data_IF_579777276936
#
_entry.id   IF_579777276936
#
_cell.length_a   1.000
_cell.length_b   1.000
_cell.length_c   1.000
_cell.angle_alpha   90.00
_cell.angle_beta   90.00
_cell.angle_gamma   90.00
#
_symmetry.space_group_name_H-M   'P 1'
#
loop_
_entity.id
_entity.type
_entity.pdbx_description
1 polymer ?
#
# COMPACT_ATOMS: atom_id res chain seq x y z
N UNK A 1 25.73 -0.61 -5.16
CA UNK A 1 25.39 -1.22 -6.09
C UNK A 1 24.33 -1.05 -7.08
N UNK A 2 24.70 -1.77 -8.20
CA UNK A 2 23.90 -1.47 -9.54
C UNK A 2 22.25 -1.97 -9.52
N UNK A 3 21.62 -0.36 -9.82
CA UNK A 3 20.36 -0.73 -10.13
C UNK A 3 19.38 -1.25 -11.52
N UNK A 4 18.43 -2.18 -11.02
CA UNK A 4 17.77 -3.07 -12.06
C UNK A 4 17.77 -2.66 -13.12
N UNK A 5 18.00 -2.82 -14.37
CA UNK A 5 17.98 -2.70 -15.46
C UNK A 5 16.61 -2.89 -16.23
N UNK A 6 15.90 -1.81 -16.34
CA UNK A 6 14.13 -2.72 -16.54
C UNK A 6 13.99 -2.19 -17.76
N UNK A 7 14.91 -1.55 -18.58
CA UNK A 7 14.59 -1.12 -20.39
C UNK A 7 15.49 -2.51 -21.31
N UNK A 8 16.26 -3.20 -20.42
CA UNK A 8 17.19 -4.15 -21.63
C UNK A 8 16.90 -5.46 -20.52
N UNK A 9 17.29 -6.58 -21.62
CA UNK A 9 17.70 -7.74 -20.68
C UNK A 9 16.30 -8.39 -20.86
N UNK A 10 16.32 -9.80 -19.85
CA UNK A 10 14.96 -10.76 -20.24
C UNK A 10 13.77 -9.81 -18.82
N UNK A 11 12.97 -9.87 -19.38
CA UNK A 11 11.97 -8.87 -18.78
C UNK A 11 11.00 -9.94 -17.29
N UNK A 12 10.94 -10.90 -17.49
CA UNK A 12 10.92 -11.72 -16.06
C UNK A 12 11.56 -11.56 -14.66
N UNK A 13 12.92 -11.78 -15.66
CA UNK A 13 14.01 -11.96 -14.42
C UNK A 13 13.88 -10.43 -13.85
N UNK A 14 13.91 -9.31 -14.87
CA UNK A 14 14.28 -7.57 -14.15
C UNK A 14 12.78 -7.46 -13.01
N UNK A 15 11.93 -7.82 -13.85
CA UNK A 15 10.60 -7.77 -12.59
C UNK A 15 10.61 -8.51 -11.53
N UNK A 16 11.34 -10.25 -11.63
CA UNK A 16 11.38 -10.63 -10.37
C UNK A 16 12.76 -10.04 -9.20
N UNK A 17 13.62 -9.51 -10.15
CA UNK A 17 14.96 -9.16 -9.26
C UNK A 17 14.42 -7.75 -8.51
N UNK A 18 13.49 -7.02 -9.67
CA UNK A 18 13.19 -5.73 -8.70
C UNK A 18 11.75 -6.04 -7.99
N UNK A 19 10.97 -6.75 -7.88
CA UNK A 19 9.63 -7.14 -6.85
C UNK A 19 10.48 -7.53 -5.48
N UNK A 20 11.12 -8.49 -6.17
CA UNK A 20 11.56 -9.48 -4.50
C UNK A 20 11.92 -8.33 -3.14
N UNK A 21 12.73 -7.53 -3.45
CA UNK A 21 12.89 -6.18 -2.30
C UNK A 21 11.71 -5.60 -1.73
N UNK A 22 11.18 -5.38 -2.65
CA UNK A 22 9.62 -4.93 -2.37
C UNK A 22 8.47 -5.93 -1.67
N UNK A 23 8.72 -6.89 -2.33
CA UNK A 23 8.09 -8.19 -0.99
C UNK A 23 8.67 -8.39 0.21
N UNK A 24 9.75 -8.38 0.19
CA UNK A 24 10.73 -8.59 1.57
C UNK A 24 10.77 -7.20 2.49
N UNK A 25 10.60 -6.39 1.99
CA UNK A 25 10.16 -4.99 2.63
C UNK A 25 8.71 -4.71 3.30
N UNK A 26 7.90 -5.35 2.53
CA UNK A 26 6.45 -5.48 2.91
C UNK A 26 6.21 -6.61 3.80
N UNK A 27 7.11 -7.83 3.97
CA UNK A 27 7.15 -8.31 4.72
C UNK A 27 7.57 -7.79 6.22
N UNK A 28 8.80 -7.17 6.09
CA UNK A 28 9.66 -6.49 7.18
C UNK A 28 9.03 -5.40 7.95
N UNK A 29 8.03 -4.69 7.07
CA UNK A 29 7.43 -3.61 7.48
C UNK A 29 5.91 -4.73 8.65
N UNK A 30 5.15 -5.64 7.96
CA UNK A 30 4.31 -6.57 8.88
C UNK A 30 5.15 -6.79 10.10
N UNK A 31 6.25 -7.39 10.37
CA UNK A 31 6.54 -7.76 11.05
C UNK A 31 6.82 -6.84 12.23
N UNK A 32 7.41 -5.74 12.06
CA UNK A 32 7.55 -4.86 13.02
C UNK A 32 6.08 -4.01 13.89
N UNK A 33 5.45 -4.12 13.00
CA UNK A 33 3.80 -3.53 13.08
C UNK A 33 3.65 -4.36 14.31
N UNK A 34 3.84 -6.10 14.03
CA UNK A 34 3.22 -6.85 14.98
C UNK A 34 4.55 -6.88 16.26
N UNK A 35 5.48 -6.83 16.20
CA UNK A 35 6.15 -6.65 17.57
C UNK A 35 5.56 -5.18 18.14
N UNK A 36 5.25 -3.92 17.40
CA UNK A 36 4.78 -2.86 17.97
C UNK A 36 3.89 -3.51 18.93
N UNK A 37 2.63 -4.11 18.32
CA UNK A 37 2.10 -4.17 19.05
C UNK A 37 1.82 -5.53 20.22
N UNK A 38 2.93 -6.34 19.75
CA UNK A 38 2.98 -7.29 21.28
C UNK A 38 3.80 -6.42 22.22
N UNK A 39 4.56 -5.34 22.11
CA UNK A 39 5.25 -4.85 23.14
C UNK A 39 4.06 -4.17 24.34
N UNK A 40 3.34 -3.32 23.12
CA UNK A 40 2.24 -2.42 23.65
C UNK A 40 1.11 -3.75 24.64
N UNK A 41 0.58 -4.44 23.95
CA UNK A 41 0.02 -5.47 24.52
C UNK A 41 0.55 -5.98 25.79
N UNK A 42 1.14 -6.53 25.56
CA UNK A 42 2.44 -7.46 26.75
C UNK A 42 2.70 -6.71 27.89
N UNK A 43 3.12 -5.46 27.57
CA UNK A 43 4.33 -4.75 28.89
C UNK A 43 3.75 -3.31 29.31
N UNK A 44 2.63 -2.90 28.00
CA UNK A 44 1.82 -1.80 28.85
C UNK A 44 0.73 -1.79 29.25
N UNK A 45 -0.54 -2.50 28.80
CA UNK A 45 -2.19 -2.29 28.68
C UNK A 45 -2.74 -2.50 27.40
N UNK A 46 -4.49 -3.99 28.00
CA UNK A 46 -5.03 -3.58 27.01
C UNK A 46 -5.76 -2.14 26.36
N UNK A 47 -5.44 -1.56 26.76
CA UNK A 47 -6.24 0.06 26.61
C UNK A 47 -4.89 0.42 25.92
N UNK A 48 -3.99 0.12 26.09
CA UNK A 48 -2.90 1.21 25.13
C UNK A 48 -2.68 -0.08 23.29
N UNK A 49 -3.09 -1.40 24.00
CA UNK A 49 -2.60 -2.06 22.82
C UNK A 49 -4.35 -1.31 21.48
N UNK A 50 -5.48 -1.19 22.64
CA UNK A 50 -6.63 -0.44 21.48
C UNK A 50 -6.45 0.79 21.13
N UNK A 51 -5.50 1.70 21.91
CA UNK A 51 -5.42 2.86 21.45
C UNK A 51 -4.22 3.06 20.11
N UNK A 52 -2.88 2.27 20.39
CA UNK A 52 -2.32 2.20 18.97
C UNK A 52 -3.35 1.38 17.92
N UNK A 53 -4.12 0.48 17.80
CA UNK A 53 -4.60 -0.18 16.87
C UNK A 53 -5.67 0.62 16.38
N UNK A 54 -6.34 1.51 17.05
CA UNK A 54 -7.41 3.12 16.41
C UNK A 54 -6.09 3.50 15.88
N UNK A 55 -5.07 4.40 16.08
CA UNK A 55 -4.43 5.13 15.62
C UNK A 55 -3.79 4.46 14.55
N UNK A 56 -3.08 3.76 14.29
CA UNK A 56 -2.77 2.45 13.22
C UNK A 56 -3.56 2.79 12.41
N UNK A 57 -4.97 2.72 12.22
CA UNK A 57 -6.07 2.82 11.16
C UNK A 57 -6.08 4.29 10.47
N UNK A 58 -5.83 5.53 11.26
CA UNK A 58 -5.80 6.73 11.22
C UNK A 58 -4.75 6.75 10.32
N UNK A 59 -3.38 6.61 10.91
CA UNK A 59 -2.23 6.44 10.23
C UNK A 59 -1.87 5.97 8.44
N UNK A 60 -2.71 4.85 8.78
CA UNK A 60 -2.33 3.63 7.27
C UNK A 60 -3.59 4.39 6.28
N UNK A 61 -4.20 5.51 6.87
CA UNK A 61 -5.35 5.68 5.72
C UNK A 61 -4.30 7.30 5.10
N UNK A 62 -3.47 7.56 6.07
CA UNK A 62 -2.66 9.14 5.28
C UNK A 62 -1.52 8.98 5.18
N UNK A 63 -0.72 7.39 5.34
CA UNK A 63 0.35 7.01 4.82
C UNK A 63 0.15 6.19 3.36
N UNK A 64 -1.25 5.75 3.18
CA UNK A 64 -1.55 5.60 2.37
C UNK A 64 -2.12 6.36 0.77
N UNK A 65 -2.55 7.51 1.63
CA UNK A 65 -2.98 8.51 0.75
C UNK A 65 -1.34 9.09 0.13
N UNK A 66 -0.52 9.41 0.82
CA UNK A 66 0.88 9.59 0.34
C UNK A 66 1.87 9.08 -0.45
N UNK A 67 1.51 7.23 0.49
CA UNK A 67 1.91 6.70 -0.96
C UNK A 67 0.81 6.78 -2.27
N UNK A 68 0.31 6.91 -2.62
CA UNK A 68 -0.70 7.46 -4.17
C UNK A 68 0.30 8.68 -4.57
N UNK A 69 0.73 9.80 -3.67
CA UNK A 69 1.47 10.65 -3.81
C UNK A 69 2.91 10.58 -4.48
N UNK A 70 3.45 9.86 -3.84
CA UNK A 70 4.89 9.03 -4.38
C UNK A 70 4.82 8.45 -5.24
N UNK A 71 3.64 7.74 -5.89
CA UNK A 71 3.80 6.58 -7.08
C UNK A 71 3.65 7.98 -7.90
N UNK A 72 2.28 8.33 -8.35
CA UNK A 72 2.27 9.76 -9.16
C UNK A 72 4.13 9.92 -9.45
N UNK A 73 4.81 10.76 -8.24
CA UNK A 73 5.73 11.66 -8.14
C UNK A 73 6.72 10.00 -9.13
N UNK A 74 6.59 8.82 -8.87
CA UNK A 74 7.71 7.76 -8.96
C UNK A 74 7.77 7.41 -10.27
N UNK A 75 5.85 7.86 -11.25
CA UNK A 75 5.74 7.37 -12.30
C UNK A 75 6.41 8.58 -13.33
N UNK A 76 5.91 9.78 -13.07
CA UNK A 76 6.60 11.18 -13.91
C UNK A 76 8.27 10.82 -13.72
N UNK A 77 9.09 10.13 -12.69
CA UNK A 77 10.00 10.40 -12.72
C UNK A 77 10.79 9.34 -13.55
N UNK A 78 10.38 8.15 -13.38
CA UNK A 78 10.73 6.46 -14.19
C UNK A 78 9.89 7.17 -15.61
N UNK A 79 8.81 7.87 -16.44
CA UNK A 79 9.37 7.96 -17.61
C UNK A 79 9.75 9.16 -18.21
N UNK A 80 10.73 9.71 -17.47
CA UNK A 80 11.49 10.95 -17.66
C UNK A 80 13.22 10.41 -17.45
N UNK A 81 13.34 9.24 -16.72
CA UNK A 81 14.38 8.43 -16.61
C UNK A 81 14.39 7.98 -18.08
N UNK A 82 13.47 6.71 -18.38
CA UNK A 82 13.29 6.06 -19.97
C UNK A 82 13.28 6.89 -21.10
N UNK A 83 13.31 7.73 -21.15
CA UNK A 83 13.00 8.73 -21.97
C UNK A 83 14.72 9.58 -22.28
N UNK A 84 15.77 9.28 -21.18
CA UNK A 84 16.51 9.94 -20.86
C UNK A 84 16.42 11.34 -20.73
N UNK A 85 15.48 11.98 -20.60
CA UNK A 85 15.69 14.03 -20.19
C UNK A 85 15.75 14.23 -18.86
N UNK A 86 17.55 13.76 -18.71
CA UNK A 86 17.97 13.90 -17.02
C UNK A 86 17.31 15.34 -16.84
N UNK A 87 17.19 16.53 -17.32
CA UNK A 87 16.71 17.46 -16.58
C UNK A 87 15.44 17.55 -16.12
N UNK A 88 14.43 17.01 -17.38
CA UNK A 88 13.16 16.79 -16.46
C UNK A 88 12.88 15.90 -15.65
N UNK A 89 13.47 15.04 -15.27
CA UNK A 89 14.04 13.67 -14.74
C UNK A 89 14.33 14.80 -13.12
N UNK A 90 15.46 15.39 -12.96
CA UNK A 90 15.66 16.20 -11.82
C UNK A 90 14.99 16.61 -11.47
N UNK A 91 14.40 17.84 -12.51
CA UNK A 91 12.85 19.23 -12.15
C UNK A 91 11.82 18.11 -11.06
N UNK A 92 11.94 16.55 -12.12
CA UNK A 92 10.38 15.69 -11.13
C UNK A 92 10.90 15.49 -9.90
N UNK A 93 12.02 15.28 -9.53
CA UNK A 93 12.62 14.96 -8.51
C UNK A 93 12.78 15.91 -7.31
N UNK A 94 13.04 17.39 -7.51
CA UNK A 94 13.40 18.35 -6.91
C UNK A 94 12.06 19.08 -6.35
N UNK A 95 10.74 18.93 -7.54
CA UNK A 95 9.60 19.21 -7.11
C UNK A 95 8.50 18.43 -6.82
N UNK A 96 9.02 16.71 -6.43
CA UNK A 96 8.56 15.78 -5.79
C UNK A 96 8.78 16.29 -4.23
N UNK A 97 10.43 16.48 -3.80
CA UNK A 97 10.37 17.15 -2.68
C UNK A 97 10.22 17.80 -2.16
N UNK A 98 9.42 19.17 -3.03
CA UNK A 98 9.18 20.12 -2.48
C UNK A 98 7.63 20.37 -2.11
N UNK A 99 6.75 19.40 -2.80
CA UNK A 99 5.61 18.93 -2.41
C UNK A 99 6.09 18.31 -1.20
N UNK A 100 6.29 17.36 -1.01
CA UNK A 100 6.63 16.41 0.48
C UNK A 100 6.80 17.53 1.64
N UNK A 101 8.26 18.71 1.43
CA UNK A 101 7.94 19.57 2.67
C UNK A 101 6.83 20.08 2.90
N UNK A 102 5.96 20.56 1.65
CA UNK A 102 4.95 21.54 2.19
C UNK A 102 3.88 20.42 2.73
N UNK A 103 4.15 19.08 2.42
CA UNK A 103 2.98 18.11 2.98
C UNK A 103 3.39 18.09 3.95
N UNK A 104 4.90 17.75 4.60
CA UNK A 104 5.09 17.77 6.06
C UNK A 104 4.49 18.64 6.94
N UNK A 105 4.65 19.76 6.02
CA UNK A 105 4.06 21.25 7.26
C UNK A 105 2.72 20.69 7.66
N UNK A 106 1.66 20.89 6.41
CA UNK A 106 0.57 20.19 6.71
C UNK A 106 0.22 19.33 7.54
N UNK A 107 0.65 18.06 7.03
CA UNK A 107 0.03 17.03 7.79
C UNK A 107 0.66 16.92 9.28
N UNK A 108 1.82 17.38 9.88
CA UNK A 108 2.18 17.64 11.15
C UNK A 108 1.22 18.85 11.97
N UNK A 109 1.06 19.98 11.13
CA UNK A 109 -0.28 20.78 11.97
C UNK A 109 -1.63 20.52 11.96
N UNK A 110 -1.66 19.81 10.94
CA UNK A 110 -3.33 19.29 11.21
C UNK A 110 -3.40 18.24 11.67
N UNK A 111 -2.57 17.08 11.52
CA UNK A 111 -2.75 16.35 12.43
C UNK A 111 -2.34 15.85 13.81
N UNK A 112 -1.31 16.89 14.46
CA UNK A 112 -1.81 17.46 15.76
C UNK A 112 -2.84 18.06 16.22
N UNK A 113 -3.44 18.82 15.56
CA UNK A 113 -4.81 19.52 15.75
C UNK A 113 -5.74 18.85 15.83
N UNK A 114 -5.61 17.85 14.82
CA UNK A 114 -6.98 17.18 14.58
C UNK A 114 -7.01 15.49 15.54
N UNK A 115 -5.80 15.39 15.69
CA UNK A 115 -5.96 14.11 16.23
C UNK A 115 -6.92 13.62 17.76
N UNK A 116 -7.01 14.72 18.35
CA UNK A 116 -8.73 14.37 19.62
C UNK A 116 -9.79 14.59 19.19
N UNK A 117 -10.09 15.34 18.07
CA UNK A 117 -11.37 15.31 17.47
C UNK A 117 -11.68 14.20 16.59
N UNK A 118 -11.00 13.55 15.84
CA UNK A 118 -10.89 12.90 14.79
C UNK A 118 -10.83 11.50 15.37
N UNK A 119 -10.34 10.86 17.01
CA UNK A 119 -10.51 10.00 17.65
C UNK A 119 -11.81 10.26 18.56
N UNK A 120 -12.52 11.60 19.00
CA UNK A 120 -13.55 11.80 19.58
C UNK A 120 -14.85 11.22 18.42
N UNK A 121 -14.59 11.85 17.05
CA UNK A 121 -15.64 11.45 16.24
C UNK A 121 -15.96 9.93 15.87
N UNK A 122 -14.64 9.08 15.90
CA UNK A 122 -14.79 7.78 15.43
C UNK A 122 -15.00 6.97 17.08
N UNK A 123 -15.54 7.77 17.52
CA UNK A 123 -16.15 6.83 18.97
C UNK A 123 -14.94 6.33 19.64
N UNK A 124 -14.02 6.55 20.10
CA UNK A 124 -13.02 6.18 21.07
C UNK A 124 -13.44 5.91 22.11
N UNK A 125 -12.92 4.88 23.10
CA UNK A 125 -13.63 4.88 24.36
C UNK A 125 -12.81 5.59 25.19
N UNK A 126 -13.74 6.21 26.71
CA UNK A 126 -13.07 7.26 27.49
C UNK A 126 -11.47 7.15 28.03
N UNK A 127 -11.56 5.49 27.97
CA UNK A 127 -10.13 5.31 28.99
C UNK A 127 -9.23 5.13 27.92
N UNK A 128 -9.50 4.52 26.73
CA UNK A 128 -8.21 4.44 25.32
C UNK A 128 -7.81 5.84 24.58
N UNK A 129 -9.47 7.00 25.44
CA UNK A 129 -9.07 8.15 24.32
C UNK A 129 -7.45 9.07 24.43
N UNK A 130 -7.23 9.11 25.70
CA UNK A 130 -5.86 9.84 25.96
C UNK A 130 -5.00 9.44 25.79
N UNK A 131 -4.58 8.21 25.46
CA UNK A 131 -3.76 7.32 25.36
C UNK A 131 -3.30 7.19 23.38
N UNK A 132 -4.73 7.21 22.97
CA UNK A 132 -4.47 7.20 21.53
C UNK A 132 -4.76 8.83 20.74
N UNK A 133 -4.56 9.83 21.58
CA UNK A 133 -4.06 11.16 21.69
C UNK A 133 -2.69 11.26 21.35
N UNK A 134 -2.07 10.47 22.82
CA UNK A 134 -0.26 11.39 23.04
C UNK A 134 -0.22 10.12 21.52
N UNK A 135 -0.28 9.07 21.46
CA UNK A 135 0.43 8.47 20.24
C UNK A 135 0.28 9.04 19.17
N UNK A 136 -0.83 9.58 18.83
CA UNK A 136 -1.11 10.34 17.55
C UNK A 136 -0.69 11.38 17.50
N UNK A 137 -0.34 12.12 18.22
CA UNK A 137 0.26 13.71 18.47
C UNK A 137 1.85 13.22 17.89
N UNK A 138 2.28 12.03 18.58
CA UNK A 138 4.00 12.01 18.67
C UNK A 138 3.63 11.19 17.53
N UNK A 139 3.27 10.70 17.17
CA UNK A 139 3.46 10.32 15.17
C UNK A 139 3.49 11.41 14.37
N UNK A 140 2.10 12.25 14.49
CA UNK A 140 2.39 13.06 13.64
C UNK A 140 3.19 14.10 13.42
N UNK A 141 4.66 14.44 14.72
CA UNK A 141 5.42 15.70 14.81
C UNK A 141 6.32 15.08 14.50
N UNK A 142 6.30 13.64 13.75
CA UNK A 142 7.32 13.25 13.69
C UNK A 142 7.10 12.60 11.98
N UNK A 143 5.82 12.56 11.45
CA UNK A 143 4.97 12.31 10.23
C UNK A 143 6.21 12.70 9.31
N UNK A 144 7.18 13.59 8.72
CA UNK A 144 7.56 14.30 8.31
C UNK A 144 8.96 13.29 7.78
N UNK A 145 9.36 12.79 8.46
CA UNK A 145 10.56 11.22 8.35
C UNK A 145 9.72 10.42 7.94
N UNK A 146 8.43 10.40 7.79
CA UNK A 146 8.17 8.76 6.66
C UNK A 146 7.48 9.80 5.94
N UNK A 147 7.00 10.55 5.13
CA UNK A 147 6.46 11.05 4.13
C UNK A 147 7.84 11.49 3.52
N UNK A 148 9.19 12.04 4.07
CA UNK A 148 10.97 12.14 3.34
C UNK A 148 10.97 10.91 2.67
N UNK A 149 11.18 9.40 3.76
CA UNK A 149 11.32 8.33 3.47
C UNK A 149 10.67 7.56 2.53
N UNK A 150 9.47 7.53 2.58
CA UNK A 150 8.30 7.48 1.27
C UNK A 150 8.74 7.63 -0.06
N UNK A 151 9.19 9.54 0.00
CA UNK A 151 9.33 9.82 -0.87
C UNK A 151 10.57 9.44 -1.72
N UNK A 152 11.65 9.44 -0.98
CA UNK A 152 12.99 9.38 -1.26
C UNK A 152 12.88 7.40 -1.83
N UNK A 153 12.55 6.70 -0.85
CA UNK A 153 12.17 5.31 -1.62
C UNK A 153 11.79 5.38 -2.87
N UNK A 154 10.48 6.03 -3.00
CA UNK A 154 9.79 5.95 -4.13
C UNK A 154 10.31 7.12 -5.60
N UNK A 155 11.55 7.76 -5.21
CA UNK A 155 12.53 8.49 -6.54
C UNK A 155 13.42 6.93 -6.45
N UNK A 156 14.05 6.24 -5.57
CA UNK A 156 14.73 5.15 -5.95
C UNK A 156 14.23 4.22 -6.35
N UNK A 157 13.50 3.76 -6.23
CA UNK A 157 12.32 3.08 -6.99
C UNK A 157 11.83 3.22 -8.46
N UNK A 158 11.55 4.57 -8.75
CA UNK A 158 12.08 5.02 -10.07
C UNK A 158 12.77 4.97 -11.05
N UNK A 159 13.85 4.57 -10.43
CA UNK A 159 15.29 4.66 -11.09
C UNK A 159 15.21 3.59 -11.32
N UNK A 160 14.81 2.49 -11.04
CA UNK A 160 15.10 1.00 -10.93
C UNK A 160 15.72 0.19 -9.37
N UNK A 161 15.95 0.98 -8.25
CA UNK A 161 16.76 0.67 -7.46
C UNK A 161 15.67 0.28 -5.97
N UNK A 162 15.29 -0.71 -6.31
CA UNK A 162 14.57 -1.45 -4.86
C UNK A 162 14.91 -1.89 -3.64
N UNK A 163 16.54 -2.07 -3.52
CA UNK A 163 16.91 -2.60 -3.06
C UNK A 163 18.03 -1.84 -1.69
N UNK A 164 18.20 -0.51 -1.84
CA UNK A 164 18.39 0.14 -1.03
C UNK A 164 17.37 1.07 -0.30
N UNK A 165 15.94 1.04 -0.89
CA UNK A 165 14.99 1.38 -0.18
C UNK A 165 14.46 0.23 0.99
N UNK A 166 14.91 -1.15 0.59
CA UNK A 166 14.94 -2.17 1.27
C UNK A 166 15.66 -2.35 2.71
N UNK A 167 17.15 -1.99 2.16
CA UNK A 167 18.32 -1.72 3.28
C UNK A 167 17.63 -1.12 4.46
N UNK A 168 16.90 0.11 3.80
CA UNK A 168 16.92 1.00 4.97
C UNK A 168 15.83 0.70 5.47
N UNK A 169 14.64 0.36 5.26
CA UNK A 169 13.54 -0.46 5.77
C UNK A 169 13.76 -1.22 7.11
N UNK A 170 14.72 -2.33 6.70
CA UNK A 170 15.44 -3.40 7.66
C UNK A 170 16.19 -2.41 8.53
N UNK A 171 16.83 -1.88 8.32
CA UNK A 171 17.26 -1.02 9.59
C UNK A 171 16.51 0.27 10.46
N UNK A 172 15.71 0.34 9.62
CA UNK A 172 14.57 0.95 10.38
C UNK A 172 14.19 0.81 11.37
N UNK A 173 13.61 -0.93 10.99
CA UNK A 173 12.83 -1.34 11.54
C UNK A 173 13.69 -2.63 12.76
N UNK A 174 14.70 -2.73 12.31
CA UNK A 174 15.78 -3.25 13.82
C UNK A 174 15.54 -2.23 14.84
N UNK A 175 16.27 -0.91 14.64
CA UNK A 175 16.59 0.01 14.91
C UNK A 175 14.64 0.49 15.84
N UNK A 176 13.77 0.36 15.27
CA UNK A 176 12.33 0.09 15.97
C UNK A 176 12.16 -0.82 17.26
N UNK A 177 12.44 -2.02 16.68
CA UNK A 177 12.34 -3.10 17.69
C UNK A 177 12.94 -2.78 19.28
N UNK A 178 14.25 -2.50 18.76
CA UNK A 178 15.00 -2.12 19.96
C UNK A 178 15.23 -1.22 20.94
N UNK A 179 14.34 0.26 20.00
CA UNK A 179 13.88 1.65 20.61
C UNK A 179 12.42 1.05 21.36
N UNK A 180 11.75 0.31 20.83
CA UNK A 180 10.41 -0.10 22.25
C UNK A 180 10.63 -0.73 23.26
N UNK A 181 11.79 -1.57 23.08
CA UNK A 181 12.02 -2.42 24.43
C UNK A 181 12.89 -1.72 25.17
N UNK A 182 13.70 -0.34 24.68
CA UNK A 182 14.10 0.30 25.57
C UNK A 182 13.05 1.34 26.27
N UNK A 183 12.37 2.08 25.35
CA UNK A 183 11.43 3.32 26.04
C UNK A 183 10.20 1.97 26.77
N UNK A 184 9.79 1.08 26.57
CA UNK A 184 8.76 0.66 26.79
C UNK A 184 8.83 0.07 28.07
N UNK A 185 10.12 -0.61 28.50
CA UNK A 185 10.08 -1.85 29.29
C UNK A 185 11.52 -1.01 30.66
N UNK A 186 12.21 -0.53 29.45
CA UNK A 186 13.11 0.27 30.43
C UNK A 186 12.93 1.66 31.36
N UNK A 187 12.54 2.42 30.34
CA UNK A 187 12.04 3.70 30.97
C UNK A 187 10.70 3.94 31.09
N UNK A 188 9.51 2.84 31.08
CA UNK A 188 8.57 2.79 31.41
C UNK A 188 6.92 3.85 30.55
N UNK A 189 7.72 4.48 29.41
CA UNK A 189 6.66 5.91 28.70
C UNK A 189 5.74 4.60 28.39
N UNK A 190 5.14 3.77 28.66
CA UNK A 190 4.37 2.99 27.46
C UNK A 190 3.81 3.32 26.20
N UNK A 191 2.95 3.78 25.73
CA UNK A 191 2.29 4.04 24.49
C UNK A 191 3.22 5.40 23.67
N UNK A 192 3.61 6.38 25.00
CA UNK A 192 4.49 7.61 23.96
C UNK A 192 5.82 6.84 23.59
N UNK A 193 6.41 5.99 24.42
CA UNK A 193 8.13 5.41 23.88
C UNK A 193 7.56 4.57 22.82
N UNK A 194 6.36 3.54 22.34
CA UNK A 194 6.12 3.22 21.23
C UNK A 194 6.27 4.21 20.14
N UNK A 195 5.62 5.50 20.31
CA UNK A 195 5.52 6.53 19.41
C UNK A 195 7.05 7.38 18.76
N UNK A 196 7.32 7.30 20.04
CA UNK A 196 8.44 7.89 20.08
C UNK A 196 9.72 6.74 19.41
N UNK A 197 9.86 5.55 19.49
CA UNK A 197 10.21 4.59 18.88
C UNK A 197 10.38 4.68 17.47
N UNK A 198 9.43 4.61 16.85
CA UNK A 198 8.66 4.63 16.12
C UNK A 198 8.98 5.69 14.77
N UNK A 199 9.03 6.82 15.29
CA UNK A 199 9.45 8.17 15.03
C UNK A 199 10.79 8.16 14.64
N UNK A 200 11.55 8.01 15.83
CA UNK A 200 12.87 7.86 15.41
C UNK A 200 13.31 6.85 14.47
N UNK A 201 12.91 5.83 14.60
CA UNK A 201 13.17 4.42 13.40
C UNK A 201 13.00 5.26 11.98
N UNK A 202 11.84 6.10 11.56
CA UNK A 202 11.38 6.91 10.64
C UNK A 202 12.33 7.57 10.30
N UNK A 203 12.58 8.71 11.38
CA UNK A 203 14.50 9.54 11.21
C UNK A 203 15.03 8.81 10.95
N UNK A 204 15.48 7.54 11.50
CA UNK A 204 16.78 6.45 10.44
C UNK A 204 17.02 6.31 9.13
N UNK A 205 15.72 6.23 8.76
CA UNK A 205 15.37 5.78 7.35
C UNK A 205 15.23 7.35 6.52
N UNK A 206 14.53 7.99 6.71
CA UNK A 206 15.05 9.22 6.00
C UNK A 206 16.31 10.23 5.72
N UNK A 207 16.63 9.65 7.05
CA UNK A 207 18.22 10.07 7.03
C UNK A 207 19.16 9.27 5.83
N UNK A 208 19.02 8.16 5.69
CA UNK A 208 19.32 7.07 5.01
C UNK A 208 19.30 7.54 3.20
N UNK A 209 17.82 7.38 3.43
CA UNK A 209 17.29 7.60 1.91
C UNK A 209 18.19 8.78 1.77
N UNK A 210 18.14 9.80 1.99
CA UNK A 210 18.40 11.20 1.68
C UNK A 210 20.07 11.90 1.65
N UNK A 211 20.40 10.89 2.54
CA UNK A 211 22.33 10.56 2.12
C UNK A 211 22.37 9.93 0.88
N UNK A 212 21.66 8.93 0.72
CA UNK A 212 21.95 8.51 -0.88
C UNK A 212 21.51 9.39 -1.87
N UNK A 213 20.55 10.40 -1.68
CA UNK A 213 20.12 10.99 -2.95
C UNK A 213 21.05 11.77 -3.33
N UNK A 214 21.33 12.65 -1.92
CA UNK A 214 22.45 13.58 -1.93
C UNK A 214 23.66 13.55 -2.37
N UNK A 215 24.19 12.35 -2.08
CA UNK A 215 25.73 12.07 -2.01
C UNK A 215 26.22 11.04 -2.71
N UNK A 216 24.85 10.63 -4.16
CA UNK A 216 25.47 9.87 -5.08
C UNK A 216 26.23 10.95 -6.27
N UNK A 217 26.83 10.00 -6.74
CA UNK A 217 27.71 10.78 -8.63
C UNK A 217 26.68 10.24 -9.89
N UNK A 218 25.53 9.74 -9.61
CA UNK A 218 24.41 9.52 -10.52
C UNK A 218 23.48 10.82 -10.97
N UNK A 219 23.28 10.55 -12.46
CA UNK A 219 22.87 12.19 -12.64
C UNK A 219 21.01 12.37 -11.74
N UNK A 220 20.52 11.62 -11.25
CA UNK A 220 19.72 11.73 -10.14
C UNK A 220 19.83 12.16 -8.47
N UNK A 221 21.59 13.31 -8.62
CA UNK A 221 21.80 13.87 -7.12
C UNK A 221 20.65 14.66 -7.05
N UNK A 222 20.74 15.09 -5.85
CA UNK A 222 19.75 15.80 -5.33
C UNK A 222 20.47 17.01 -4.46
N UNK A 223 19.96 18.28 -5.08
CA UNK A 223 20.51 19.36 -4.57
C UNK A 223 19.46 20.20 -4.15
N UNK A 224 19.77 20.65 -2.40
CA UNK A 224 18.50 21.58 -1.97
C UNK A 224 18.50 22.72 -2.16
N UNK A 225 19.30 23.13 -3.05
CA UNK A 225 19.34 24.90 -3.34
C UNK A 225 18.44 24.78 -4.79
N UNK A 226 18.25 23.53 -5.50
CA UNK A 226 17.51 23.34 -6.34
C UNK A 226 16.15 22.65 -6.16
N UNK A 227 15.18 22.56 -4.77
CA UNK A 227 14.25 21.79 -4.34
C UNK A 227 13.14 23.33 -5.16
N UNK A 228 12.51 23.33 -5.82
CA UNK A 228 11.68 24.27 -5.84
C UNK A 228 10.46 23.61 -7.21
N UNK A 229 8.95 24.27 -7.26
CA UNK A 229 8.45 23.32 -7.77
C UNK A 229 8.27 24.13 -9.18
N UNK A 230 7.81 23.22 -10.15
CA UNK A 230 7.81 23.20 -11.67
C UNK A 230 6.70 22.68 -12.21
N UNK A 231 5.42 24.12 -12.39
CA UNK A 231 3.78 23.79 -12.49
C UNK A 231 3.67 22.64 -13.25
N UNK A 232 4.17 22.37 -14.65
CA UNK A 232 3.97 21.53 -15.35
C UNK A 232 3.87 20.36 -14.84
N UNK A 233 5.53 19.94 -14.69
CA UNK A 233 5.38 18.66 -13.53
C UNK A 233 4.40 18.33 -12.50
N UNK A 234 4.45 19.47 -10.90
CA UNK A 234 3.58 19.30 -10.42
C UNK A 234 2.07 19.21 -10.52
N UNK A 235 1.77 19.77 -11.77
CA UNK A 235 0.59 18.96 -12.28
C UNK A 235 0.19 17.73 -12.72
N UNK A 236 1.07 17.09 -13.63
CA UNK A 236 1.57 15.72 -13.63
C UNK A 236 1.67 15.00 -12.68
N UNK A 237 2.50 15.09 -11.10
CA UNK A 237 2.36 14.42 -10.34
C UNK A 237 1.27 14.21 -9.74
N UNK A 238 0.23 15.61 -9.55
CA UNK A 238 -1.24 15.57 -8.63
C UNK A 238 -2.17 14.72 -9.84
N UNK A 239 -2.25 15.06 -10.99
CA UNK A 239 -3.02 14.12 -11.90
C UNK A 239 -2.69 12.83 -12.30
N UNK A 240 -1.68 11.96 -11.47
CA UNK A 240 -1.57 10.93 -11.54
C UNK A 240 -1.69 10.08 -9.74
N UNK A 241 -1.25 10.83 -8.49
CA UNK A 241 -0.92 10.71 -7.63
C UNK A 241 -2.18 10.96 -6.99
N UNK A 242 -3.25 12.18 -7.57
CA UNK A 242 -4.06 12.13 -6.30
C UNK A 242 -4.93 10.73 -7.11
N UNK A 243 -5.33 10.40 -7.90
CA UNK A 243 -6.16 9.39 -8.08
C UNK A 243 -5.81 8.13 -7.62
N UNK A 244 -4.02 7.46 -7.44
CA UNK A 244 -3.77 6.50 -6.99
C UNK A 244 -3.64 6.70 -5.46
N UNK A 245 -3.58 7.85 -4.79
CA UNK A 245 -3.88 7.99 -3.21
C UNK A 245 -5.68 7.07 -3.09
N UNK A 246 -6.66 7.67 -3.72
CA UNK A 246 -8.10 7.70 -3.42
C UNK A 246 -8.35 6.05 -3.51
N UNK A 247 -7.15 5.44 -4.92
CA UNK A 247 -7.68 3.76 -4.82
C UNK A 247 -7.54 3.17 -3.68
N UNK A 248 -6.76 3.50 -2.93
CA UNK A 248 -6.06 2.85 -1.65
C UNK A 248 -7.41 3.30 -0.46
N UNK A 249 -7.81 4.69 0.00
CA UNK A 249 -9.36 5.11 0.45
C UNK A 249 -10.43 4.47 0.28
N UNK A 250 -10.64 3.99 -1.11
CA UNK A 250 -11.81 3.60 -1.35
C UNK A 250 -11.91 2.27 -1.09
N UNK A 251 -11.25 1.30 -1.09
CA UNK A 251 -11.19 -0.05 -1.21
C UNK A 251 -12.00 -0.31 0.84
N UNK A 252 -10.54 0.65 1.47
CA UNK A 252 -10.81 0.38 2.71
C UNK A 252 -12.05 1.04 3.19
N UNK A 253 -12.81 2.05 2.59
CA UNK A 253 -13.99 2.68 2.84
C UNK A 253 -15.14 1.76 2.54
N UNK A 254 -14.88 1.07 1.56
CA UNK A 254 -15.64 0.09 1.10
C UNK A 254 -15.78 -1.12 2.29
N UNK A 255 -15.01 -1.63 2.65
CA UNK A 255 -14.63 -2.75 3.64
C UNK A 255 -15.76 -2.17 4.80
N UNK A 256 -14.91 -1.17 5.60
CA UNK A 256 -16.46 -0.61 6.76
C UNK A 256 -17.35 -0.90 6.53
N UNK A 257 -17.59 -0.62 5.19
CA UNK A 257 -19.83 -0.43 5.02
C UNK A 257 -20.08 -2.23 4.78
N UNK A 258 -19.35 -2.81 4.55
CA UNK A 258 -19.42 -4.65 4.68
C UNK A 258 -19.24 -5.07 6.12
N UNK A 259 -18.32 -4.27 6.47
CA UNK A 259 -18.39 -5.19 8.01
C UNK A 259 -19.27 -4.97 8.92
N UNK A 260 -20.54 -3.66 8.64
CA UNK A 260 -21.96 -3.40 9.27
C UNK A 260 -22.47 -4.61 9.08
N UNK A 261 -22.55 -5.29 7.83
CA UNK A 261 -23.31 -6.21 7.40
C UNK A 261 -22.88 -7.41 8.06
N UNK A 262 -21.39 -7.96 8.00
CA UNK A 262 -21.10 -9.46 8.94
C UNK A 262 -21.29 -9.22 10.25
N UNK A 263 -21.30 -7.69 10.98
CA UNK A 263 -21.90 -7.84 12.06
C UNK A 263 -22.71 -8.48 12.70
N UNK A 264 -23.76 -8.14 11.78
CA UNK A 264 -25.45 -9.02 11.90
C UNK A 264 -25.26 -10.54 12.38
N UNK A 265 -24.63 -10.81 11.44
CA UNK A 265 -24.32 -12.39 12.20
C UNK A 265 -23.97 -13.01 13.14
N UNK A 266 -23.46 -11.64 14.20
CA UNK A 266 -22.81 -11.96 15.56
C UNK A 266 -21.42 -12.22 15.68
N UNK A 267 -20.97 -11.88 16.78
CA UNK A 267 -19.20 -12.07 17.13
C UNK A 267 -18.80 -13.15 16.24
N UNK A 268 -18.78 -14.21 16.61
CA UNK A 268 -18.42 -15.02 16.06
C UNK A 268 -18.04 -15.31 14.43
N UNK A 269 -18.97 -14.73 14.20
CA UNK A 269 -18.77 -14.33 12.57
C UNK A 269 -17.37 -13.28 12.55
N UNK A 270 -18.00 -12.24 12.80
CA UNK A 270 -16.92 -11.41 12.76
C UNK A 270 -15.42 -11.35 13.22
N UNK A 271 -15.14 -12.23 14.32
CA UNK A 271 -13.89 -13.16 15.10
C UNK A 271 -13.66 -14.21 13.53
N UNK A 272 -13.85 -14.89 12.71
CA UNK A 272 -13.98 -15.65 11.94
C UNK A 272 -13.30 -14.76 10.12
N UNK A 273 -14.08 -13.84 10.26
CA UNK A 273 -13.80 -12.57 9.60
C UNK A 273 -12.46 -11.83 9.44
N UNK A 274 -12.25 -11.29 11.15
CA UNK A 274 -10.83 -10.65 11.32
C UNK A 274 -9.85 -11.72 10.87
N UNK A 275 -9.92 -12.96 11.29
CA UNK A 275 -9.17 -14.35 11.25
C UNK A 275 -8.46 -14.46 9.72
N UNK A 276 -9.79 -14.74 9.06
CA UNK A 276 -9.31 -14.84 7.65
C UNK A 276 -8.57 -13.58 6.92
N UNK A 277 -9.43 -12.16 7.31
CA UNK A 277 -8.46 -10.89 6.54
C UNK A 277 -7.16 -11.03 6.58
N UNK A 278 -6.66 -11.70 8.54
CA UNK A 278 -5.46 -11.72 7.98
C UNK A 278 -4.63 -12.37 7.44
N UNK A 279 -5.33 -13.68 7.06
CA UNK A 279 -4.72 -14.19 5.88
C UNK A 279 -4.67 -13.98 4.90
N UNK A 280 -5.56 -13.13 4.58
CA UNK A 280 -5.78 -12.40 3.13
C UNK A 280 -4.63 -11.74 2.90
N UNK A 281 -4.10 -10.99 4.00
CA UNK A 281 -3.23 -10.20 4.05
C UNK A 281 -2.00 -10.79 3.72
N UNK A 282 -1.45 -11.72 3.67
CA UNK A 282 -0.70 -12.39 3.20
C UNK A 282 -0.52 -12.64 1.88
N UNK A 283 -1.59 -13.06 1.28
CA UNK A 283 -1.62 -12.86 -0.31
C UNK A 283 -1.53 -11.67 -1.13
N UNK A 284 -2.32 -10.14 -0.50
CA UNK A 284 -2.08 -9.15 -0.53
C UNK A 284 -0.56 -8.41 -1.00
N UNK A 285 0.61 -9.31 -0.25
CA UNK A 285 1.87 -8.77 -0.21
C UNK A 285 2.96 -8.99 -1.41
N UNK A 286 2.13 -10.30 -1.82
CA UNK A 286 2.96 -10.52 -3.75
C UNK A 286 2.07 -9.91 -4.56
N UNK A 287 0.83 -9.13 -4.19
CA UNK A 287 -0.13 -8.58 -5.35
C UNK A 287 0.56 -7.26 -5.55
N UNK A 288 1.14 -6.22 -4.23
CA UNK A 288 1.07 -5.54 -3.79
C UNK A 288 2.63 -5.02 -4.71
N UNK A 289 3.43 -5.76 -4.40
CA UNK A 289 4.75 -6.09 -5.01
C UNK A 289 5.20 -5.89 -6.15
N UNK A 290 4.35 -6.48 -7.02
CA UNK A 290 4.18 -6.89 -8.21
C UNK A 290 3.70 -5.72 -8.82
N UNK A 291 2.52 -5.23 -8.16
CA UNK A 291 1.77 -3.68 -8.65
C UNK A 291 3.00 -2.88 -9.08
N UNK A 292 3.43 -2.40 -7.78
CA UNK A 292 4.68 -1.75 -8.11
C UNK A 292 5.84 -1.51 -8.90
N UNK A 293 5.83 -2.76 -8.75
CA UNK A 293 7.23 -3.43 -10.29
C UNK A 293 6.87 -2.84 -10.77
N UNK A 294 5.47 -3.51 -11.60
CA UNK A 294 5.12 -3.32 -13.15
C UNK A 294 4.69 -1.87 -13.32
N UNK A 295 4.31 -1.22 -12.37
CA UNK A 295 4.24 0.94 -12.36
C UNK A 295 5.25 1.34 -12.65
N UNK A 296 6.51 0.84 -12.26
CA UNK A 296 7.78 1.55 -12.52
C UNK A 296 8.13 0.99 -13.66
N UNK A 297 8.37 -0.61 -14.42
CA UNK A 297 8.94 -0.95 -14.76
C UNK A 297 7.92 -0.49 -16.57
N UNK A 298 6.80 -0.22 -16.35
CA UNK A 298 5.55 0.16 -17.48
C UNK A 298 6.45 1.90 -18.15
N UNK A 299 6.72 2.19 -16.36
CA UNK A 299 6.74 4.25 -16.34
C UNK A 299 8.26 4.26 -17.28
N UNK A 300 9.09 3.38 -16.87
CA UNK A 300 10.36 3.12 -17.98
C UNK A 300 10.31 3.22 -19.18
N UNK A 301 9.51 2.37 -19.01
CA UNK A 301 9.46 1.37 -20.67
C UNK A 301 8.50 2.04 -21.78
N UNK A 302 7.87 2.83 -21.26
CA UNK A 302 6.95 3.90 -21.71
C UNK A 302 7.38 5.11 -21.98
N UNK A 303 8.02 5.58 -21.47
CA UNK A 303 9.68 6.76 -21.33
C UNK A 303 10.10 6.48 -22.43
N UNK A 304 10.47 5.47 -22.79
CA UNK A 304 11.54 4.61 -23.79
C UNK A 304 10.71 4.38 -25.39
N UNK A 305 9.80 4.81 -25.23
CA UNK A 305 9.02 4.43 -26.27
C UNK A 305 9.02 2.86 -26.89
N UNK A 306 9.50 1.85 -25.88
CA UNK A 306 9.43 0.64 -26.29
C UNK A 306 8.16 -0.22 -25.72
N UNK A 307 6.93 0.29 -26.26
CA UNK A 307 5.35 -0.15 -26.31
C UNK A 307 5.31 -1.53 -26.31
N UNK A 308 6.06 -2.42 -27.18
CA UNK A 308 6.20 -3.74 -27.22
C UNK A 308 6.47 -4.40 -25.88
N UNK A 309 7.60 -4.23 -25.69
CA UNK A 309 8.27 -4.20 -24.11
C UNK A 309 6.53 -3.68 -22.69
N UNK A 310 6.30 -2.98 -23.18
CA UNK A 310 5.58 -2.70 -21.85
C UNK A 310 4.03 -3.90 -21.85
N UNK A 311 3.63 -3.88 -23.19
CA UNK A 311 2.68 -5.08 -22.98
C UNK A 311 3.17 -6.54 -22.64
N UNK A 312 4.55 -6.41 -23.00
CA UNK A 312 4.65 -8.24 -22.95
C UNK A 312 5.14 -8.27 -21.27
N UNK A 313 5.82 -7.04 -20.67
CA UNK A 313 5.98 -6.99 -19.12
C UNK A 313 4.52 -6.93 -18.58
N UNK A 314 3.48 -6.59 -18.80
CA UNK A 314 2.21 -6.95 -18.15
C UNK A 314 1.54 -8.38 -18.09
N UNK A 315 1.69 -8.94 -19.30
CA UNK A 315 1.39 -10.07 -18.98
C UNK A 315 2.55 -11.27 -18.71
N UNK A 316 3.78 -11.00 -18.64
CA UNK A 316 4.74 -11.32 -17.76
C UNK A 316 4.44 -11.51 -16.52
N UNK A 317 3.80 -10.07 -15.74
CA UNK A 317 4.15 -9.78 -14.62
C UNK A 317 3.07 -10.58 -14.33
N UNK A 318 1.61 -10.67 -14.39
CA UNK A 318 0.63 -11.26 -14.30
C UNK A 318 0.86 -12.68 -14.44
N UNK A 319 1.51 -13.24 -14.78
CA UNK A 319 1.78 -14.99 -15.16
C UNK A 319 2.48 -15.29 -13.95
N UNK A 320 3.39 -14.40 -13.29
CA UNK A 320 4.34 -15.04 -12.76
C UNK A 320 3.08 -14.44 -11.20
N UNK A 321 2.56 -12.88 -10.72
CA UNK A 321 1.56 -13.24 -9.54
C UNK A 321 0.70 -13.66 -9.93
N UNK A 322 0.06 -14.54 -10.49
CA UNK A 322 -1.08 -15.38 -10.75
C UNK A 322 -0.80 -17.29 -10.12
N UNK A 323 0.41 -17.37 -10.65
CA UNK A 323 1.04 -18.52 -10.53
C UNK A 323 1.55 -18.30 -8.59
N UNK A 324 1.98 -17.15 -8.07
CA UNK A 324 2.21 -17.43 -6.80
C UNK A 324 0.99 -17.69 -5.71
N UNK A 325 -0.13 -16.64 -6.20
CA UNK A 325 -1.60 -16.48 -6.10
C UNK A 325 -2.42 -17.52 -5.82
N UNK A 326 -2.28 -18.39 -6.80
CA UNK A 326 -3.07 -19.97 -7.31
C UNK A 326 -2.83 -20.77 -6.30
N UNK A 327 -1.26 -20.85 -6.31
CA UNK A 327 -0.35 -21.71 -5.10
C UNK A 327 -1.12 -21.31 -3.59
N UNK A 328 -0.81 -19.81 -3.20
CA UNK A 328 -1.39 -19.70 -1.76
C UNK A 328 -2.65 -19.60 -1.53
N UNK A 329 -3.52 -19.23 -2.69
CA UNK A 329 -4.86 -19.88 -2.79
C UNK A 329 -5.35 -21.11 -2.25
N UNK A 330 -4.82 -21.82 -2.95
CA UNK A 330 -5.00 -23.55 -3.21
C UNK A 330 -4.23 -23.79 -1.55
N UNK A 331 -3.36 -23.48 -1.15
CA UNK A 331 -3.13 -23.48 0.50
C UNK A 331 -3.45 -23.08 1.32
N UNK A 332 -4.28 -22.55 1.46
CA UNK A 332 -5.14 -21.86 1.90
C UNK A 332 -6.64 -22.25 1.96
N UNK A 333 -7.23 -22.54 0.55
CA UNK A 333 -8.70 -23.24 0.82
C UNK A 333 -8.11 -24.84 1.10
N UNK A 334 -7.20 -25.32 0.96
CA UNK A 334 -6.92 -26.93 1.44
C UNK A 334 -6.43 -27.39 3.09
N UNK A 335 -6.27 -25.54 3.51
CA UNK A 335 -5.83 -26.00 5.19
C UNK A 335 -6.37 -24.75 6.08
N UNK A 336 -7.65 -24.26 5.41
CA UNK A 336 -8.55 -23.31 6.11
C UNK A 336 -8.85 -23.69 7.37
N UNK A 337 -9.38 -24.54 7.75
CA UNK A 337 -9.77 -24.68 9.05
C UNK A 337 -8.12 -25.13 10.20
N UNK A 338 -7.09 -25.80 9.73
CA UNK A 338 -6.49 -25.40 10.41
C UNK A 338 -5.95 -23.74 10.81
N UNK A 339 -5.54 -23.35 9.37
CA UNK A 339 -5.00 -21.75 9.68
C UNK A 339 -5.98 -21.05 10.44
N UNK A 340 -7.03 -20.86 10.11
CA UNK A 340 -7.94 -20.44 11.24
C UNK A 340 -8.01 -20.90 12.64
N UNK A 341 -7.80 -22.05 12.97
CA UNK A 341 -7.71 -22.71 14.16
C UNK A 341 -6.36 -22.17 14.84
N UNK A 342 -5.46 -21.71 14.16
CA UNK A 342 -4.47 -21.44 15.18
C UNK A 342 -4.67 -19.91 15.59
N UNK A 343 -5.80 -19.15 15.07
CA UNK A 343 -6.18 -18.29 15.57
C UNK A 343 -6.89 -18.19 16.65
N UNK A 344 -8.25 -19.19 16.93
CA UNK A 344 -9.21 -19.38 17.64
C UNK A 344 -9.18 -20.93 17.64
N UNK A 345 -9.82 -21.26 19.12
CA UNK A 345 -10.32 -22.95 18.93
C UNK A 345 -11.73 -22.95 19.09
N UNK A 346 -12.29 -22.04 19.17
CA UNK A 346 -13.83 -21.69 18.64
C UNK A 346 -14.39 -22.16 17.86
N UNK A 347 -15.30 -23.67 17.26
CA UNK A 347 -15.88 -23.61 16.38
C UNK A 347 -16.47 -23.16 15.48
N UNK A 348 -17.81 -22.32 16.00
CA UNK A 348 -18.35 -21.18 15.06
C UNK A 348 -18.17 -20.10 14.52
N UNK A 349 -16.14 -20.21 15.49
CA UNK A 349 -15.23 -19.02 15.13
C UNK A 349 -14.35 -19.61 13.22
N UNK A 350 -13.92 -20.94 13.50
CA UNK A 350 -13.60 -21.59 12.40
C UNK A 350 -14.74 -22.05 11.32
N UNK A 351 -15.81 -22.47 11.62
CA UNK A 351 -17.00 -22.71 10.49
C UNK A 351 -17.15 -21.54 9.64
N UNK A 352 -17.08 -20.18 10.23
CA UNK A 352 -17.19 -18.46 9.89
C UNK A 352 -16.05 -18.42 9.27
N UNK A 353 -15.00 -18.61 9.69
CA UNK A 353 -13.46 -18.13 8.47
C UNK A 353 -13.51 -18.83 7.57
N UNK A 354 -13.77 -19.98 7.76
CA UNK A 354 -13.99 -21.01 6.42
C UNK A 354 -14.26 -20.98 5.45
N UNK A 355 -15.75 -20.34 5.90
CA UNK A 355 -16.95 -20.17 4.91
C UNK A 355 -16.19 -19.44 4.24
N UNK A 356 -15.27 -18.02 4.80
CA UNK A 356 -15.18 -16.73 4.06
C UNK A 356 -14.00 -17.31 2.96
N UNK A 357 -12.99 -18.35 3.46
CA UNK A 357 -12.16 -19.26 2.56
C UNK A 357 -12.47 -19.37 1.34
N UNK A 358 -13.40 -20.78 1.37
CA UNK A 358 -14.43 -20.87 0.31
C UNK A 358 -15.18 -20.48 -0.59
N UNK A 359 -15.37 -19.46 -0.49
CA UNK A 359 -16.02 -18.41 -1.41
C UNK A 359 -15.01 -17.36 -1.85
N UNK A 360 -13.59 -17.19 -0.81
CA UNK A 360 -12.83 -16.21 -1.43
C UNK A 360 -11.70 -16.69 -2.06
N UNK A 361 -11.27 -17.82 -2.15
CA UNK A 361 -10.24 -18.48 -2.53
C UNK A 361 -10.57 -19.10 -4.13
N UNK A 362 -11.79 -19.18 -4.55
CA UNK A 362 -11.66 -19.22 -6.16
C UNK A 362 -11.85 -17.54 -6.92
N UNK A 363 -11.74 -16.58 -5.88
CA UNK A 363 -12.07 -15.48 -6.48
C UNK A 363 -10.38 -14.38 -6.30
N UNK A 364 -9.36 -15.36 -5.89
CA UNK A 364 -8.21 -14.63 -5.78
C UNK A 364 -8.08 -14.76 -6.98
N UNK A 365 -8.15 -15.19 -7.80
CA UNK A 365 -7.25 -15.43 -9.45
C UNK A 365 -7.46 -14.09 -10.38
N UNK A 366 -8.86 -13.30 -9.21
CA UNK A 366 -8.76 -12.20 -10.33
C UNK A 366 -8.29 -11.05 -9.81
N UNK A 367 -7.33 -11.12 -8.17
CA UNK A 367 -6.65 -9.96 -7.92
C UNK A 367 -5.73 -9.30 -8.45
N UNK A 368 -4.71 -10.11 -9.07
CA UNK A 368 -3.67 -10.06 -9.55
C UNK A 368 -3.96 -8.98 -11.16
N UNK A 369 -5.52 -9.96 -11.79
CA UNK A 369 -5.93 -9.31 -13.26
C UNK A 369 -5.85 -7.95 -12.72
N UNK A 370 -6.43 -7.61 -11.68
CA UNK A 370 -6.91 -6.55 -11.42
C UNK A 370 -5.91 -4.91 -10.62
N UNK A 371 -5.19 -5.79 -10.17
CA UNK A 371 -4.37 -4.90 -9.48
C UNK A 371 -2.98 -4.38 -10.64
N UNK A 372 -2.51 -5.35 -11.25
CA UNK A 372 -1.19 -5.49 -11.72
C UNK A 372 -2.03 -4.69 -13.16
N UNK A 373 -3.02 -4.84 -13.79
CA UNK A 373 -3.45 -4.18 -14.47
C UNK A 373 -3.75 -2.37 -14.40
N UNK A 374 -3.97 -2.49 -13.19
CA UNK A 374 -4.14 -0.78 -12.47
C UNK A 374 -2.94 -0.37 -12.31
N UNK A 375 -1.73 -1.78 -11.64
CA UNK A 375 -0.40 -0.85 -11.70
C UNK A 375 0.44 -0.29 -13.35
N UNK A 376 -0.15 -1.24 -14.25
CA UNK A 376 0.08 -0.84 -15.73
C UNK A 376 -0.25 0.41 -15.98
N UNK A 377 -2.26 0.85 -15.61
CA UNK A 377 -2.38 2.00 -17.09
C UNK A 377 -1.57 3.32 -15.42
N UNK A 378 -1.73 2.99 -14.51
CA UNK A 378 -0.66 4.37 -13.42
C UNK A 378 0.48 4.30 -14.17
N UNK A 379 1.37 3.44 -14.65
CA UNK A 379 3.13 3.53 -15.73
C UNK A 379 2.67 4.20 -16.54
N UNK A 380 1.69 4.54 -17.71
CA UNK A 380 0.73 4.81 -18.81
C UNK A 380 1.02 6.48 -17.81
N UNK A 381 0.63 6.25 -17.03
CA UNK A 381 -0.42 8.26 -16.57
C UNK A 381 -1.42 8.20 -16.59
N UNK A 382 -2.32 6.45 -16.77
CA UNK A 382 -3.91 6.85 -16.85
C UNK A 382 -4.55 6.48 -15.31
N UNK A 383 -3.76 6.98 -14.35
CA UNK A 383 -4.36 6.59 -13.08
C UNK A 383 -5.78 6.99 -12.85
N UNK A 384 -6.62 7.97 -13.11
CA UNK A 384 -7.68 7.86 -13.41
C UNK A 384 -8.73 6.64 -13.74
N UNK A 385 -8.13 6.09 -14.27
CA UNK A 385 -9.05 4.98 -15.34
C UNK A 385 -9.45 3.85 -13.69
N UNK A 386 -8.22 3.39 -13.36
CA UNK A 386 -8.63 2.14 -12.37
C UNK A 386 -9.09 2.83 -11.01
N UNK A 387 -9.22 4.20 -11.12
CA UNK A 387 -9.46 4.78 -9.62
C UNK A 387 -11.43 4.49 -10.40
N UNK A 388 -11.67 4.85 -11.49
CA UNK A 388 -13.03 4.88 -11.55
C UNK A 388 -13.48 3.49 -12.10
N UNK A 389 -12.89 2.58 -12.32
CA UNK A 389 -13.17 1.34 -12.05
C UNK A 389 -13.04 0.59 -10.68
N UNK A 390 -12.44 1.30 -9.66
CA UNK A 390 -12.56 0.64 -8.05
C UNK A 390 -13.77 1.44 -7.55
N UNK A 391 -14.21 2.41 -7.95
CA UNK A 391 -15.42 3.37 -7.43
C UNK A 391 -16.48 2.78 -7.93
N UNK A 392 -16.67 2.01 -8.94
CA UNK A 392 -17.79 2.08 -9.80
C UNK A 392 -17.94 0.29 -8.77
N UNK A 393 -16.71 0.13 -8.99
CA UNK A 393 -16.85 -1.90 -8.59
C UNK A 393 -17.48 -1.87 -7.08
N UNK A 394 -16.45 -0.80 -6.19
CA UNK A 394 -16.28 -1.11 -4.45
C UNK A 394 -17.38 -0.54 -3.81
N UNK A 395 -17.51 0.96 -4.34
CA UNK A 395 -18.19 1.72 -3.70
C UNK A 395 -20.10 1.54 -4.74
N UNK A 396 -19.90 1.30 -5.53
CA UNK A 396 -21.43 1.15 -5.96
C UNK A 396 -21.60 -0.12 -6.39
N UNK A 397 -21.37 -0.86 -6.91
CA UNK A 397 -21.53 -2.29 -7.78
C UNK A 397 -21.66 -3.15 -6.15
N UNK A 398 -20.48 -3.23 -5.10
CA UNK A 398 -20.66 -3.75 -4.12
C UNK A 398 -21.39 -3.48 -2.97
N UNK A 399 -22.32 -2.41 -2.97
CA UNK A 399 -23.35 -1.89 -1.99
C UNK A 399 -24.28 -1.96 -2.47
N UNK A 400 -25.13 -1.87 -3.82
CA UNK A 400 -26.11 -1.70 -4.39
C UNK A 400 -26.58 -3.44 -4.08
N UNK A 401 -24.78 -4.76 -4.79
CA UNK A 401 -25.22 -5.97 -4.32
C UNK A 401 -25.49 -6.34 -3.45
N UNK A 402 -24.90 -6.15 -2.08
CA UNK A 402 -25.17 -6.17 -0.87
C UNK A 402 -26.59 -5.84 -0.35
N UNK A 403 -26.87 -4.71 -0.58
CA UNK A 403 -28.41 -3.78 -0.35
C UNK A 403 -29.32 -4.61 -0.86
N UNK A 404 -29.42 -5.27 -2.27
CA UNK A 404 -30.63 -6.09 -2.97
C UNK A 404 -30.66 -7.73 -2.02
N UNK A 405 -29.11 -8.69 -2.34
CA UNK A 405 -28.60 -9.14 -2.33
C UNK A 405 -28.99 -10.04 -0.50
N UNK A 406 -28.97 -8.93 0.28
CA UNK A 406 -29.62 -9.45 1.58
C UNK A 406 -31.12 -9.29 1.93
N UNK A 407 -31.85 -8.90 1.04
CA UNK A 407 -33.45 -9.11 0.79
C UNK A 407 -33.96 -10.21 0.38
N UNK A 408 -33.24 -11.00 -0.08
CA UNK A 408 -33.61 -12.17 -0.28
C UNK A 408 -32.94 -13.45 -0.13
N UNK A 409 -31.63 -13.23 0.57
CA UNK A 409 -30.95 -14.18 1.44
C UNK A 409 -30.58 -13.55 3.12
N UNK A 410 -30.66 -14.54 3.49
CA UNK A 410 -29.98 -14.18 5.11
C UNK A 410 -28.59 -14.86 5.28
N UNK A 411 -28.18 -15.57 4.43
CA UNK A 411 -27.20 -16.16 4.52
C UNK A 411 -25.68 -15.69 4.63
N UNK A 412 -24.72 -16.11 5.19
CA UNK A 412 -23.52 -14.97 5.32
C UNK A 412 -22.92 -15.16 3.80
N UNK A 413 -22.52 -16.25 3.17
CA UNK A 413 -22.06 -16.66 2.16
C UNK A 413 -22.63 -15.60 1.17
N UNK A 414 -23.75 -15.18 1.28
CA UNK A 414 -24.63 -14.30 0.41
C UNK A 414 -23.73 -12.51 0.54
N UNK A 415 -23.32 -12.39 1.69
CA UNK A 415 -22.45 -11.30 2.07
C UNK A 415 -21.18 -11.83 1.42
N UNK A 416 -20.35 -12.92 1.80
CA UNK A 416 -19.10 -12.73 1.13
C UNK A 416 -18.84 -13.08 -0.44
N UNK A 417 -19.81 -13.59 -1.40
CA UNK A 417 -19.81 -13.04 -2.83
C UNK A 417 -19.95 -11.96 -2.70
N UNK A 418 -19.88 -11.49 -2.36
CA UNK A 418 -19.60 -9.46 -2.69
C UNK A 418 -18.88 -8.80 -3.05
N UNK A 419 -17.18 -9.99 -2.77
CA UNK A 419 -15.73 -9.53 -2.88
C UNK A 419 -15.57 -10.12 -4.11
N UNK A 420 -16.01 -11.89 -4.48
CA UNK A 420 -15.11 -12.10 -5.84
C UNK A 420 -16.46 -11.90 -6.78
N UNK A 421 -17.57 -11.20 -6.94
CA UNK A 421 -18.21 -10.16 -7.53
C UNK A 421 -17.63 -9.05 -7.99
N UNK A 422 -17.15 -8.14 -7.37
CA UNK A 422 -16.02 -7.05 -7.35
C UNK A 422 -14.95 -7.27 -8.06
N UNK A 423 -14.31 -8.18 -7.69
CA UNK A 423 -12.59 -8.84 -8.40
C UNK A 423 -13.22 -9.01 -9.97
N UNK A 424 -14.35 -9.63 -10.47
CA UNK A 424 -14.03 -10.29 -11.58
C UNK A 424 -14.65 -9.21 -12.25
N UNK A 425 -15.58 -8.45 -11.96
CA UNK A 425 -15.95 -7.14 -12.16
C UNK A 425 -15.20 -6.19 -13.09
N UNK A 426 -14.10 -5.80 -11.48
CA UNK A 426 -12.95 -4.88 -12.07
C UNK A 426 -11.65 -5.19 -12.87
N UNK A 427 -11.37 -6.85 -12.50
CA UNK A 427 -10.35 -7.18 -13.57
C UNK A 427 -11.19 -7.05 -15.14
N UNK A 428 -11.94 -7.80 -15.27
CA UNK A 428 -12.83 -7.60 -16.81
C UNK A 428 -12.92 -5.87 -17.44
N UNK A 429 -13.17 -5.02 -16.74
CA UNK A 429 -13.02 -3.73 -17.02
C UNK A 429 -11.64 -2.99 -16.84
N UNK A 430 -11.02 -3.43 -16.27
CA UNK A 430 -9.40 -2.80 -16.53
C UNK A 430 -8.72 -3.89 -17.78
N UNK A 431 -8.97 -5.14 -17.59
CA UNK A 431 -8.44 -5.92 -18.62
C UNK A 431 -8.72 -5.69 -20.20
N UNK A 432 -10.00 -5.34 -20.02
CA UNK A 432 -11.00 -4.76 -21.67
C UNK A 432 -10.41 -3.16 -21.70
N UNK A 433 -10.72 -2.41 -20.92
CA UNK A 433 -9.67 -1.11 -21.14
C UNK A 433 -8.40 -0.84 -21.34
N UNK A 434 -7.16 -1.63 -21.02
CA UNK A 434 -5.91 -1.85 -21.12
C UNK A 434 -5.44 -2.73 -22.40
N UNK A 435 -6.39 -3.65 -22.78
CA UNK A 435 -6.59 -4.29 -24.14
C UNK A 435 -6.53 -3.49 -25.40
N UNK A 436 -8.00 -2.77 -25.23
CA UNK A 436 -8.15 -1.79 -26.39
C UNK A 436 -6.80 -0.95 -26.52
N UNK A 437 -6.47 0.13 -25.05
CA UNK A 437 -5.56 0.99 -24.91
C UNK A 437 -3.72 0.83 -25.46
N UNK A 438 -3.87 -0.85 -25.22
CA UNK A 438 -2.38 -1.11 -25.59
C UNK A 438 -2.32 -1.43 -27.42
N UNK A 439 -3.28 -1.81 -27.87
CA UNK A 439 -3.38 -2.05 -29.33
C UNK A 439 -3.10 -0.99 -30.42
N UNK A 440 -3.80 0.05 -29.42
CA UNK A 440 -3.40 1.81 -29.83
C UNK A 440 -2.09 2.27 -29.97
N UNK A 441 -1.76 1.60 -28.29
CA UNK A 441 -0.30 2.22 -28.53
C UNK A 441 0.88 1.56 -29.39
N UNK A 442 0.63 0.30 -29.56
CA UNK A 442 1.43 -0.54 -30.37
C UNK A 442 1.49 0.19 -31.52
N UNK A 443 0.38 0.67 -32.10
CA UNK A 443 -0.13 1.23 -33.58
C UNK A 443 0.02 2.38 -33.73
N UNK A 444 0.79 3.11 -32.72
CA UNK A 444 1.26 4.75 -32.52
C UNK A 444 -0.12 5.60 -33.02
N UNK A 445 -1.33 5.12 -32.77
CA UNK A 445 -2.45 5.67 -32.85
C UNK A 445 -2.88 6.93 -31.35
N UNK A 446 -1.87 6.75 -30.28
CA UNK A 446 -2.09 8.06 -29.62
C UNK A 446 -1.18 8.52 -29.66
N UNK A 447 -1.55 9.77 -30.05
CA UNK A 447 -0.70 11.26 -29.89
C UNK A 447 -1.59 12.36 -29.54
#
# INVERSE_FOLDING_TARGET
MESTDLLKGSIWKSILIFSLPLLVGNLFQQLYNTVDSYVVGNFVSSHALAAVGQSTSIINMLVGFFMGLSTGAGVVIAQYFGAKETKKMQDSIHTSLALTLVLCVLFTILGIALSKPILVMIGSPKEVLPLAVIYLQIYFAGVSFSLIYNMGAGILRALGDSKNPLIYLVVSSLVNIVLDFVFVIYFHLGVAGVGIATTLAQLVSAILVMHELMHTDKEYKVYISKIRFSKPILSRIISIGIPAALQNSIVSFSNVIVQSYISKFGSATVAGYSTTTKLDGFLQLPIQSFSMAITTFVGQNYGAQNYKRVRKGLYTTLLMCEIIIALGAFLIYTNGEFLVGLFSKDKDVIVAGVTMISVFAPGYIFLPLSHITAGALRGVGLSKVPMYSMILCFVILRQVYLFVATQFSSELITVFLGWPLTWIVNAALLMGYYHIYSKKLVRGDIY
#
